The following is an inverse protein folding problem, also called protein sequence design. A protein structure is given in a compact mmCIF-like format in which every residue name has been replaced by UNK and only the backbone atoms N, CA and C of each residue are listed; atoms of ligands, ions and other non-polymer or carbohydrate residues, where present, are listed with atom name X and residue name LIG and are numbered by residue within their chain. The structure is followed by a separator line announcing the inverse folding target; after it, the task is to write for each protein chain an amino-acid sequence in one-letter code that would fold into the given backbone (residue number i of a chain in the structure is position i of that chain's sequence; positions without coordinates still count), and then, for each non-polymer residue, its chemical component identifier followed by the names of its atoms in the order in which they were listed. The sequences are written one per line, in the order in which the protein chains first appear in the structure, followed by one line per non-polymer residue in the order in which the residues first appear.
data_IF_798136318051
#
_entry.id   IF_798136318051
#
_cell.length_a   1.000
_cell.length_b   1.000
_cell.length_c   1.000
_cell.angle_alpha   90.00
_cell.angle_beta   90.00
_cell.angle_gamma   90.00
#
_symmetry.space_group_name_H-M   'P 1'
#
loop_
_entity.id
_entity.type
_entity.pdbx_description
1 polymer ?
#
# COMPACT_ATOMS: atom_id res chain seq x y z
N UNK A 1 12.31 -8.73 14.55
CA UNK A 1 13.35 -8.88 13.34
C UNK A 1 13.25 -7.91 12.32
N UNK A 2 13.63 -6.82 12.23
CA UNK A 2 13.65 -6.29 10.26
C UNK A 2 14.74 -7.35 9.55
N UNK A 3 14.21 -6.98 7.57
CA UNK A 3 14.72 -7.17 6.92
C UNK A 3 15.11 -6.32 6.06
N UNK A 4 16.05 -6.37 4.97
CA UNK A 4 16.19 -5.21 4.11
C UNK A 4 17.00 -5.59 3.30
N UNK A 5 17.41 -5.16 2.37
CA UNK A 5 18.81 -5.37 1.72
C UNK A 5 19.88 -4.57 2.29
N UNK A 6 19.60 -3.32 2.90
CA UNK A 6 20.76 -2.97 3.96
C UNK A 6 20.10 -2.68 5.47
N UNK A 7 21.19 -2.72 6.50
CA UNK A 7 20.69 -2.40 8.15
C UNK A 7 19.87 -0.85 7.84
N UNK A 8 19.03 -0.87 8.79
CA UNK A 8 18.84 1.04 9.01
C UNK A 8 20.05 1.13 9.71
N UNK A 9 20.11 2.76 9.53
CA UNK A 9 21.50 3.25 10.34
C UNK A 9 20.59 3.51 11.93
N UNK A 10 19.42 3.34 12.41
CA UNK A 10 18.86 3.56 13.70
C UNK A 10 18.24 2.50 14.17
N UNK A 11 19.00 1.12 14.19
CA UNK A 11 18.61 -0.28 14.48
C UNK A 11 18.90 0.05 16.04
N UNK A 12 17.73 0.23 16.58
CA UNK A 12 17.92 -0.68 18.03
C UNK A 12 18.21 -1.80 18.30
N UNK A 13 18.66 -1.49 19.98
CA UNK A 13 19.46 -3.15 20.72
C UNK A 13 18.24 -3.71 21.13
N UNK A 14 16.79 -4.02 20.93
CA UNK A 14 15.83 -4.64 20.90
C UNK A 14 15.43 -5.37 19.60
N UNK A 15 16.32 -5.42 18.47
CA UNK A 15 15.51 -5.30 17.42
C UNK A 15 17.39 -6.32 16.73
N UNK A 16 16.42 -7.39 16.15
CA UNK A 16 17.69 -7.92 14.61
C UNK A 16 17.39 -7.38 13.39
N UNK A 17 18.13 -7.81 12.63
CA UNK A 17 18.40 -7.46 11.16
C UNK A 17 19.14 -8.59 10.68
N UNK A 18 18.70 -9.17 9.19
CA UNK A 18 19.29 -9.83 8.09
C UNK A 18 18.80 -9.45 6.75
N UNK A 19 19.79 -9.86 6.67
CA UNK A 19 19.64 -8.78 4.90
C UNK A 19 19.25 -10.10 4.40
N UNK A 20 18.38 -9.64 3.12
CA UNK A 20 18.21 -10.60 2.31
C UNK A 20 17.25 -10.16 1.07
N UNK A 21 17.22 -10.32 -0.44
CA UNK A 21 16.84 -9.86 -1.34
C UNK A 21 15.84 -11.16 -1.45
N UNK A 22 14.71 -10.38 -2.05
CA UNK A 22 13.35 -10.91 -2.39
C UNK A 22 13.10 -11.64 -3.16
N UNK A 23 14.01 -11.37 -3.95
CA UNK A 23 14.20 -12.04 -5.62
C UNK A 23 14.51 -13.50 -5.27
N UNK A 24 15.39 -14.08 -4.11
CA UNK A 24 16.10 -14.96 -3.68
C UNK A 24 14.80 -15.71 -2.91
N UNK A 25 13.93 -16.64 -3.36
CA UNK A 25 13.46 -17.23 -2.39
C UNK A 25 13.99 -18.28 -1.20
N UNK A 26 15.23 -19.11 -1.25
CA UNK A 26 15.63 -19.43 -0.14
C UNK A 26 16.25 -18.24 1.20
N UNK A 27 16.93 -16.96 1.07
CA UNK A 27 16.69 -16.31 1.99
C UNK A 27 15.60 -15.48 2.01
N UNK A 28 14.35 -15.58 2.34
CA UNK A 28 13.16 -15.30 2.40
C UNK A 28 12.37 -16.18 3.09
N UNK A 29 13.15 -17.58 2.61
CA UNK A 29 12.71 -18.53 3.23
C UNK A 29 13.06 -18.88 4.14
N UNK A 30 14.59 -18.46 5.16
CA UNK A 30 15.51 -18.06 5.98
C UNK A 30 14.89 -17.07 7.07
N UNK A 31 14.15 -16.32 6.42
CA UNK A 31 13.79 -14.81 7.32
C UNK A 31 12.35 -15.45 7.98
N UNK A 32 11.38 -16.27 7.30
CA UNK A 32 10.46 -16.74 7.94
C UNK A 32 10.65 -17.64 9.03
N UNK A 33 12.10 -18.29 9.14
CA UNK A 33 11.97 -19.56 10.45
C UNK A 33 11.42 -19.17 11.63
N UNK A 34 10.52 -20.04 12.17
CA UNK A 34 10.01 -19.60 13.60
C UNK A 34 9.36 -18.05 13.65
N UNK A 35 8.52 -17.43 12.85
CA UNK A 35 7.75 -16.13 12.59
C UNK A 35 6.71 -16.19 12.51
N UNK A 36 6.23 -16.04 13.59
CA UNK A 36 4.09 -15.95 13.61
C UNK A 36 3.56 -15.46 12.38
N UNK A 37 4.17 -13.55 12.44
CA UNK A 37 3.34 -12.86 11.46
C UNK A 37 4.47 -11.87 11.02
N UNK A 38 4.37 -11.91 9.49
CA UNK A 38 4.85 -10.74 9.00
C UNK A 38 4.34 -9.59 8.42
N UNK A 39 4.78 -8.19 8.96
CA UNK A 39 4.52 -6.83 8.18
C UNK A 39 5.57 -6.42 6.85
N UNK A 40 4.73 -6.52 5.51
CA UNK A 40 5.43 -6.14 4.38
C UNK A 40 5.91 -5.05 3.86
N UNK A 41 6.81 -4.44 4.24
CA UNK A 41 7.19 -3.30 3.08
C UNK A 41 8.11 -2.89 2.44
N UNK A 42 8.72 -4.00 1.71
CA UNK A 42 9.42 -4.30 1.16
C UNK A 42 9.08 -4.57 -0.38
N UNK A 43 10.12 -4.06 -0.96
CA UNK A 43 9.92 -3.88 -2.47
C UNK A 43 10.34 -2.60 -3.06
N UNK A 44 10.04 -2.62 -4.90
CA UNK A 44 10.30 -1.16 -5.54
C UNK A 44 9.56 -0.02 -5.05
N UNK A 45 8.92 1.09 -4.52
CA UNK A 45 8.04 1.76 -3.92
C UNK A 45 7.43 2.74 -4.57
N UNK A 46 8.07 3.31 -5.86
CA UNK A 46 7.42 3.71 -6.84
C UNK A 46 7.62 3.74 -8.33
N UNK A 47 6.86 3.90 -9.17
CA UNK A 47 7.11 3.76 -10.80
C UNK A 47 8.17 3.89 -11.00
N UNK A 48 9.00 3.21 -12.39
CA UNK A 48 10.13 2.94 -12.77
C UNK A 48 9.91 1.95 -13.55
N UNK A 49 11.34 1.30 -13.92
CA UNK A 49 11.69 0.18 -14.79
C UNK A 49 11.39 -1.10 -14.86
N UNK A 50 10.47 -1.63 -15.59
CA UNK A 50 10.02 -3.29 -15.39
C UNK A 50 10.47 -4.36 -14.44
N UNK A 51 11.96 -3.97 -15.02
CA UNK A 51 12.57 -5.48 -14.36
C UNK A 51 12.89 -4.98 -12.89
N UNK A 52 13.18 -3.77 -12.42
CA UNK A 52 12.97 -3.30 -11.09
C UNK A 52 12.12 -3.87 -10.11
N UNK A 53 10.64 -3.23 -10.14
CA UNK A 53 9.71 -3.66 -10.51
C UNK A 53 9.47 -5.21 -10.50
N UNK A 54 9.50 -5.81 -11.50
CA UNK A 54 9.34 -7.45 -11.64
C UNK A 54 10.06 -8.17 -10.90
N UNK A 55 11.33 -7.90 -10.32
CA UNK A 55 12.25 -8.69 -9.41
C UNK A 55 11.64 -8.14 -7.81
N UNK A 56 11.78 -7.25 -8.11
CA UNK A 56 11.46 -6.80 -6.36
C UNK A 56 10.14 -7.18 -5.92
N UNK A 57 8.95 -7.04 -6.61
CA UNK A 57 7.50 -6.93 -6.46
C UNK A 57 6.98 -7.71 -6.80
N UNK A 58 6.84 -7.96 -8.19
CA UNK A 58 6.26 -9.67 -8.67
C UNK A 58 6.71 -10.82 -7.90
N UNK A 59 8.32 -10.77 -8.39
CA UNK A 59 8.86 -12.12 -8.37
C UNK A 59 9.17 -12.13 -6.50
N UNK A 60 9.33 -11.27 -5.54
CA UNK A 60 9.68 -10.48 -4.40
C UNK A 60 8.43 -10.98 -3.43
N UNK A 61 6.91 -10.39 -3.72
CA UNK A 61 5.85 -10.35 -3.53
C UNK A 61 5.58 -12.14 -3.45
N UNK A 62 5.40 -12.95 -4.69
CA UNK A 62 5.06 -14.33 -4.59
C UNK A 62 6.17 -15.02 -3.31
N UNK A 63 7.47 -15.39 -3.87
CA UNK A 63 8.38 -15.50 -2.78
C UNK A 63 8.03 -15.28 -1.23
N UNK A 64 7.82 -14.27 -0.93
CA UNK A 64 7.28 -13.45 0.29
C UNK A 64 6.23 -14.62 0.75
N UNK A 65 5.02 -14.96 0.12
CA UNK A 65 3.38 -15.75 0.31
C UNK A 65 3.77 -17.27 0.32
N UNK A 66 5.06 -17.93 -0.71
CA UNK A 66 5.62 -19.30 -0.78
C UNK A 66 6.51 -19.59 0.74
N UNK A 67 7.00 -18.39 1.02
CA UNK A 67 7.95 -18.64 2.00
C UNK A 67 7.49 -18.96 3.20
N UNK A 68 6.18 -17.99 3.46
CA UNK A 68 5.16 -17.76 4.80
C UNK A 68 4.87 -18.86 4.87
N UNK A 69 3.92 -19.31 3.69
CA UNK A 69 3.26 -20.80 3.31
C UNK A 69 4.22 -22.34 4.27
N UNK A 70 5.53 -22.10 3.27
CA UNK A 70 6.40 -23.36 3.70
C UNK A 70 6.95 -23.30 5.20
N UNK A 71 7.41 -22.24 5.75
CA UNK A 71 7.42 -22.52 7.14
C UNK A 71 6.53 -22.01 8.27
N UNK A 72 5.31 -21.80 7.56
CA UNK A 72 4.54 -22.43 8.78
C UNK A 72 3.24 -20.36 9.15
N UNK A 73 4.00 -19.64 9.04
CA UNK A 73 3.55 -18.20 9.11
C UNK A 73 2.20 -18.26 8.97
N UNK A 74 1.73 -17.40 9.93
CA UNK A 74 0.16 -17.38 10.43
C UNK A 74 -0.53 -16.25 9.54
N UNK A 75 0.07 -14.99 9.27
CA UNK A 75 -0.13 -14.04 9.18
C UNK A 75 0.62 -12.93 8.33
N UNK A 76 0.22 -12.38 7.68
CA UNK A 76 0.69 -11.53 7.06
C UNK A 76 -0.02 -10.01 5.95
N UNK A 77 0.67 -9.03 6.85
CA UNK A 77 0.30 -7.66 6.39
C UNK A 77 1.00 -7.13 5.13
N UNK A 78 0.36 -7.37 4.12
CA UNK A 78 1.00 -6.98 3.21
C UNK A 78 0.55 -5.17 2.41
N UNK A 79 1.74 -4.84 2.65
CA UNK A 79 1.89 -3.32 1.87
C UNK A 79 1.12 -3.22 0.18
N UNK A 80 0.14 -3.12 0.03
CA UNK A 80 -0.72 -2.36 -1.14
C UNK A 80 -0.35 -1.01 -1.56
N UNK A 81 -1.07 -0.99 -2.60
CA UNK A 81 -1.12 0.89 -2.74
C UNK A 81 -2.44 1.84 -2.88
N UNK A 82 -2.66 2.60 -2.92
CA UNK A 82 -3.53 3.94 -3.81
C UNK A 82 -3.37 3.79 -5.41
N UNK A 83 -2.03 3.21 -5.67
CA UNK A 83 -1.67 3.05 -7.13
C UNK A 83 -1.93 1.70 -7.93
N UNK A 84 -2.79 0.81 -6.81
CA UNK A 84 -3.88 -0.61 -7.71
C UNK A 84 -5.51 -0.06 -8.12
N UNK A 85 -5.62 1.25 -7.88
CA UNK A 85 -7.26 1.78 -8.00
C UNK A 85 -6.65 3.75 -8.57
N UNK A 86 -5.49 3.40 -8.64
CA UNK A 86 -5.46 5.24 -9.03
C UNK A 86 -5.96 5.96 -10.28
N UNK A 87 -6.55 5.08 -11.20
CA UNK A 87 -7.31 5.73 -12.41
C UNK A 87 -8.64 6.00 -12.38
N UNK A 88 -9.08 5.92 -10.53
CA UNK A 88 -10.59 6.02 -10.46
C UNK A 88 -10.53 7.71 -10.41
N UNK A 89 -11.36 8.41 -10.86
CA UNK A 89 -11.66 9.99 -10.91
C UNK A 89 -11.79 10.14 -9.33
N UNK A 90 -11.17 11.47 -9.10
CA UNK A 90 -11.02 12.09 -7.87
C UNK A 90 -12.94 12.20 -7.06
N UNK A 91 -13.74 12.54 -7.71
CA UNK A 91 -14.96 12.79 -7.78
C UNK A 91 -15.45 11.57 -7.35
N UNK A 92 -15.13 10.18 -7.67
CA UNK A 92 -15.81 9.19 -7.33
C UNK A 92 -15.03 8.69 -6.28
N UNK A 93 -16.27 8.33 -4.90
CA UNK A 93 -16.00 7.72 -3.77
C UNK A 93 -15.76 6.12 -4.13
N UNK A 94 -14.76 5.46 -3.63
CA UNK A 94 -14.54 4.03 -3.63
C UNK A 94 -14.68 3.32 -2.67
N UNK A 95 -15.33 2.25 -2.34
CA UNK A 95 -14.78 0.84 -1.07
C UNK A 95 -13.68 0.51 -1.57
N UNK A 96 -13.29 -0.97 -1.08
CA UNK A 96 -12.46 -1.93 -0.87
C UNK A 96 -12.82 -2.89 -1.51
N UNK A 97 -14.03 -2.95 -2.31
CA UNK A 97 -14.56 -4.16 -3.18
C UNK A 97 -14.29 -3.68 -4.65
N UNK A 98 -13.79 -2.70 -4.91
CA UNK A 98 -14.45 -1.62 -6.50
C UNK A 98 -12.84 -2.66 -7.05
N UNK A 99 -12.96 -2.84 -8.58
CA UNK A 99 -12.53 -3.96 -9.33
C UNK A 99 -10.92 -2.81 -9.05
N UNK A 100 -9.66 -3.44 -9.59
CA UNK A 100 -7.95 -2.89 -9.59
C UNK A 100 -8.19 -2.07 -11.02
N UNK A 101 -7.94 -0.70 -11.04
CA UNK A 101 -7.13 0.02 -11.77
C UNK A 101 -6.38 0.74 -11.31
N UNK A 102 -4.67 0.45 -11.52
CA UNK A 102 -3.98 0.21 -11.72
C UNK A 102 -3.27 1.51 -12.70
N UNK A 103 -2.35 2.35 -12.12
CA UNK A 103 -2.15 3.78 -12.84
C UNK A 103 -0.76 3.62 -13.38
N UNK A 104 0.01 2.48 -13.17
CA UNK A 104 0.97 2.21 -13.70
C UNK A 104 1.62 0.98 -13.32
N UNK A 105 2.60 0.39 -13.57
CA UNK A 105 3.59 -0.53 -13.06
C UNK A 105 3.48 -1.14 -11.74
N UNK A 106 4.31 0.11 -11.45
CA UNK A 106 4.31 -0.45 -9.76
C UNK A 106 2.72 -0.88 -9.12
N UNK A 107 1.94 -0.07 -10.10
CA UNK A 107 0.18 -0.03 -9.26
C UNK A 107 -0.09 -1.68 -9.60
N UNK A 108 0.62 -2.13 -10.87
CA UNK A 108 0.00 -3.87 -11.83
C UNK A 108 0.61 -4.74 -10.60
N UNK A 109 2.11 -4.29 -9.74
CA UNK A 109 2.83 -5.13 -8.76
C UNK A 109 2.18 -5.20 -7.67
N UNK A 110 1.30 -4.20 -7.42
CA UNK A 110 0.41 -3.98 -6.17
C UNK A 110 -0.83 -5.03 -6.04
N UNK A 111 -1.56 -4.91 -7.39
CA UNK A 111 -2.66 -5.94 -7.68
C UNK A 111 -2.10 -7.34 -7.19
N UNK A 112 -0.94 -7.35 -8.02
CA UNK A 112 -0.38 -8.95 -8.14
C UNK A 112 -0.69 -9.61 -6.71
N UNK A 113 0.03 -8.58 -5.50
CA UNK A 113 0.25 -8.81 -4.51
C UNK A 113 -1.08 -8.93 -3.98
N UNK A 114 -1.95 -8.33 -4.15
CA UNK A 114 -3.74 -9.00 -3.56
C UNK A 114 -3.91 -10.03 -4.18
N UNK A 115 -4.19 -9.77 -5.09
CA UNK A 115 -4.56 -11.79 -6.01
C UNK A 115 -3.49 -12.98 -5.52
N UNK A 116 -2.12 -12.46 -5.23
CA UNK A 116 -1.45 -14.02 -4.28
C UNK A 116 -1.95 -14.04 -3.04
N UNK A 117 -2.15 -12.52 -2.42
CA UNK A 117 -2.37 -12.80 -1.19
C UNK A 117 -3.72 -13.46 -0.99
N UNK A 118 -4.76 -13.33 -1.81
CA UNK A 118 -6.06 -13.94 -1.71
C UNK A 118 -5.75 -15.28 -2.27
N UNK A 119 -5.40 -15.71 -2.96
CA UNK A 119 -4.96 -17.40 -2.97
C UNK A 119 -4.12 -18.24 -2.10
N UNK A 120 -3.26 -17.19 -0.88
CA UNK A 120 -3.00 -17.84 -0.14
C UNK A 120 -3.61 -18.03 0.93
N UNK A 121 -4.59 -17.15 1.38
CA UNK A 121 -5.61 -16.87 2.38
C UNK A 121 -6.56 -18.11 1.83
N UNK A 122 -7.23 -18.40 0.62
CA UNK A 122 -8.05 -19.29 0.33
C UNK A 122 -7.69 -20.77 0.29
N UNK A 123 -6.78 -20.98 -0.29
CA UNK A 123 -5.73 -22.02 -0.62
C UNK A 123 -5.35 -22.68 0.60
N UNK A 124 -4.76 -21.96 1.39
CA UNK A 124 -3.68 -22.39 2.29
C UNK A 124 -3.77 -22.13 3.89
N UNK A 125 -5.24 -21.00 4.34
CA UNK A 125 -5.52 -20.91 5.21
C UNK A 125 -4.62 -19.58 6.08
N UNK A 126 -4.01 -18.97 5.19
CA UNK A 126 -2.77 -17.99 5.76
C UNK A 126 -3.72 -16.38 5.86
N UNK A 127 -3.85 -15.88 7.12
CA UNK A 127 -4.91 -14.97 7.52
C UNK A 127 -3.31 -13.30 6.72
N UNK A 128 -4.49 -13.04 5.61
CA UNK A 128 -3.53 -11.78 5.00
C UNK A 128 -4.34 -10.35 5.23
N UNK A 129 -3.68 -9.40 5.04
CA UNK A 129 -4.26 -8.22 4.99
C UNK A 129 -3.57 -7.23 4.51
N UNK A 130 -4.22 -6.70 3.37
CA UNK A 130 -3.57 -5.73 2.31
C UNK A 130 -3.98 -4.31 2.54
N UNK A 131 -2.75 -3.56 2.55
CA UNK A 131 -3.14 -2.13 2.78
C UNK A 131 -3.05 -1.22 1.98
N UNK A 132 -4.09 -0.76 1.18
CA UNK A 132 -3.67 -0.10 -0.23
C UNK A 132 -3.41 1.98 0.69
N UNK A 133 -2.04 1.55 0.97
CA UNK A 133 -1.87 2.68 1.34
C UNK A 133 -1.39 3.76 0.77
N UNK A 134 -2.25 5.00 1.45
CA UNK A 134 -2.11 6.31 0.44
C UNK A 134 -0.46 6.60 0.93
N UNK A 135 -0.89 7.98 1.10
CA UNK A 135 0.57 8.66 1.69
C UNK A 135 1.00 8.77 3.25
N UNK A 136 1.56 7.91 3.44
CA UNK A 136 2.13 7.81 4.65
C UNK A 136 3.72 9.27 4.81
N UNK A 137 3.55 9.42 5.74
CA UNK A 137 4.27 10.69 6.24
C UNK A 137 3.69 11.40 7.49
N UNK A 138 4.80 12.21 8.06
CA UNK A 138 4.07 13.36 9.05
C UNK A 138 3.16 14.15 9.12
N UNK A 139 2.97 14.83 7.55
CA UNK A 139 2.29 15.67 7.08
C UNK A 139 1.92 15.47 5.64
N UNK A 140 0.73 15.83 5.22
CA UNK A 140 0.21 15.66 3.54
C UNK A 140 0.99 16.80 2.58
N UNK A 141 1.44 16.42 1.70
CA UNK A 141 2.26 17.45 1.29
C UNK A 141 1.78 18.29 -0.01
N UNK A 142 0.39 18.20 -0.38
CA UNK A 142 -0.26 19.16 -1.32
C UNK A 142 -1.56 18.73 -1.23
N UNK A 143 -2.25 19.31 -2.04
CA UNK A 143 -4.15 19.03 -1.72
C UNK A 143 -4.68 17.85 -2.50
N UNK A 144 -4.02 16.66 -3.03
CA UNK A 144 -3.78 15.38 -3.25
C UNK A 144 -3.80 14.80 -1.99
N UNK A 145 -2.61 15.03 -1.39
CA UNK A 145 -2.44 13.95 -0.25
C UNK A 145 -3.47 14.47 1.43
N UNK A 146 -4.14 15.45 1.27
CA UNK A 146 -5.22 15.90 2.05
C UNK A 146 -6.26 14.67 2.04
N UNK A 147 -6.88 14.02 1.03
CA UNK A 147 -7.70 13.20 0.30
C UNK A 147 -6.94 11.71 0.77
N UNK A 148 -5.78 11.19 0.93
CA UNK A 148 -5.67 10.16 1.14
C UNK A 148 -4.15 10.12 2.04
N UNK A 149 -3.92 11.50 3.02
CA UNK A 149 -2.59 10.76 4.00
C UNK A 149 -2.60 9.75 4.92
N UNK A 150 -2.03 9.35 5.36
CA UNK A 150 -1.47 8.74 6.44
C UNK A 150 -0.67 8.81 7.56
N UNK A 151 -1.31 8.84 9.10
CA UNK A 151 -0.60 8.88 9.96
C UNK A 151 0.61 8.01 10.18
N UNK A 152 1.35 8.04 11.14
CA UNK A 152 2.77 6.97 11.13
C UNK A 152 1.64 6.40 12.21
N UNK A 153 1.03 6.53 13.56
CA UNK A 153 1.01 5.97 14.24
C UNK A 153 -0.90 5.49 13.95
N UNK A 154 -1.38 5.69 12.76
CA UNK A 154 -3.04 4.86 12.18
C UNK A 154 -2.27 4.08 11.68
N UNK A 155 -0.90 3.81 10.66
CA UNK A 155 -0.75 2.83 10.80
C UNK A 155 -0.29 1.37 11.16
N UNK A 156 0.20 1.69 12.53
CA UNK A 156 0.47 0.77 13.57
C UNK A 156 -0.92 0.31 13.78
N UNK A 157 -1.97 0.49 13.93
CA UNK A 157 -3.32 0.35 14.21
C UNK A 157 -3.64 -0.43 13.01
N UNK A 158 -3.57 -0.42 11.64
CA UNK A 158 -4.13 -1.30 10.40
C UNK A 158 -2.79 -2.19 11.06
N UNK A 159 -1.98 -2.42 10.87
CA UNK A 159 -0.60 -3.63 11.21
C UNK A 159 -1.23 -4.21 12.14
N UNK A 160 -1.19 -3.42 13.32
CA UNK A 160 -1.66 -4.86 14.59
C UNK A 160 -3.47 -5.16 14.50
N UNK A 161 -4.42 -4.69 13.63
CA UNK A 161 -5.53 -5.50 13.05
C UNK A 161 -5.43 -6.80 12.49
N UNK A 162 -4.32 -6.24 11.06
CA UNK A 162 -3.76 -7.72 10.34
C UNK A 162 -3.13 -8.34 10.98
N UNK A 163 -2.87 -8.32 12.41
CA UNK A 163 -1.47 -9.32 12.99
C UNK A 163 -2.53 -10.03 13.82
N UNK A 164 -3.67 -8.94 14.53
CA UNK A 164 -3.96 -9.85 15.75
C UNK A 164 -5.54 -10.33 15.37
N UNK A 165 -6.31 -9.45 14.78
CA UNK A 165 -7.49 -9.36 14.79
C UNK A 165 -8.12 -10.67 14.06
N UNK A 166 -8.66 -11.50 15.48
CA UNK A 166 -9.61 -13.08 15.23
C UNK A 166 -10.11 -12.91 13.61
N UNK A 167 -11.27 -12.09 13.02
CA UNK A 167 -11.61 -12.59 11.97
C UNK A 167 -11.00 -11.98 10.79
N UNK A 168 -9.70 -11.70 10.69
CA UNK A 168 -9.39 -11.77 9.27
C UNK A 168 -9.03 -12.91 8.77
N UNK A 169 -8.91 -13.14 7.60
CA UNK A 169 -9.14 -14.27 6.29
C UNK A 169 -8.37 -13.71 5.17
N UNK A 170 -9.35 -12.92 4.39
CA UNK A 170 -8.19 -11.92 3.65
C UNK A 170 -9.08 -10.28 3.48
N UNK A 171 -8.24 -9.53 3.73
CA UNK A 171 -8.88 -8.23 2.95
C UNK A 171 -8.00 -7.31 2.54
N UNK A 172 -8.51 -6.40 2.16
CA UNK A 172 -8.01 -5.28 1.52
C UNK A 172 -8.85 -3.90 2.35
N UNK A 173 -7.95 -2.99 2.71
CA UNK A 173 -8.15 -2.17 3.76
C UNK A 173 -7.52 -0.63 2.96
N UNK A 174 -8.17 0.41 3.37
CA UNK A 174 -7.66 1.82 2.39
C UNK A 174 -6.75 1.84 3.84
N UNK A 175 -4.91 2.45 3.58
CA UNK A 175 -4.22 2.71 4.57
C UNK A 175 -4.52 5.09 4.49
N UNK A 176 -5.17 4.90 5.47
CA UNK A 176 -5.97 6.26 5.46
C UNK A 176 -6.07 6.80 6.90
N UNK A 177 -5.61 8.33 7.38
CA UNK A 177 -6.37 9.18 8.78
C UNK A 177 -7.53 9.23 8.23
N UNK A 178 -7.98 10.28 9.44
CA UNK A 178 -9.24 10.62 9.34
C UNK A 178 -9.22 12.11 8.60
N UNK A 179 -9.05 11.83 7.00
CA UNK A 179 -9.36 12.55 5.93
C UNK A 179 -10.81 13.13 5.59
N UNK A 180 -11.09 14.46 6.18
CA UNK A 180 -12.41 15.26 5.65
C UNK A 180 -12.78 15.39 3.96
N UNK A 181 -11.73 14.92 3.37
CA UNK A 181 -11.99 15.09 2.15
C UNK A 181 -11.42 13.44 1.23
N UNK A 182 -11.36 12.72 1.91
CA UNK A 182 -11.21 10.66 1.50
C UNK A 182 -12.28 10.79 0.26
N UNK A 183 -11.11 10.29 -0.66
CA UNK A 183 -11.99 9.57 -1.94
C UNK A 183 -12.27 7.80 -1.44
N UNK A 184 -12.04 7.24 -0.26
CA UNK A 184 -12.20 6.15 -0.15
C UNK A 184 -13.14 6.33 1.24
N UNK A 185 -14.28 4.87 0.89
CA UNK A 185 -14.61 4.32 2.02
C UNK A 185 -14.19 3.32 2.12
N UNK A 186 -13.83 3.15 4.06
CA UNK A 186 -13.29 2.32 4.89
C UNK A 186 -13.72 1.88 5.97
N UNK A 187 -15.02 1.96 5.75
CA UNK A 187 -15.66 1.66 6.62
C UNK A 187 -15.42 -0.11 7.06
N UNK A 188 -14.86 -0.92 6.17
CA UNK A 188 -14.47 -2.50 6.90
C UNK A 188 -13.27 -2.01 7.67
N UNK A 189 -12.38 -0.94 7.73
CA UNK A 189 -11.53 -1.09 8.20
C UNK A 189 -12.08 -0.80 9.74
N UNK A 190 -12.75 0.60 9.91
CA UNK A 190 -13.58 0.30 10.75
C UNK A 190 -14.40 -0.39 11.73
N UNK A 191 -15.11 -1.34 11.18
CA UNK A 191 -16.19 -2.31 11.57
C UNK A 191 -14.85 -3.31 12.51
N UNK A 192 -13.08 -3.50 11.59
CA UNK A 192 -12.18 -4.13 12.30
C UNK A 192 -11.77 -3.28 13.61
N UNK A 193 -12.32 -2.18 13.81
CA UNK A 193 -12.02 -1.75 15.11
C UNK A 193 -10.44 -0.76 14.68
N UNK A 194 -10.39 0.00 13.48
CA UNK A 194 -9.56 0.86 13.20
C UNK A 194 -10.06 2.24 13.57
N UNK A 195 -9.24 3.29 14.71
CA UNK A 195 -9.47 4.02 15.02
C UNK A 195 -8.48 5.24 14.49
N UNK A 196 -8.89 5.55 13.41
CA UNK A 196 -7.71 6.84 13.58
C UNK A 196 -7.41 8.03 13.91
N UNK A 197 -6.48 8.74 14.28
CA UNK A 197 -6.31 10.08 15.05
C UNK A 197 -5.93 11.20 14.57
N UNK A 198 -5.12 10.57 12.67
CA UNK A 198 -4.57 12.05 12.40
C UNK A 198 -6.39 12.86 11.44
N UNK A 199 -5.88 13.78 11.54
CA UNK A 199 -6.72 14.94 10.87
C UNK A 199 -5.95 15.49 9.47
N UNK A 200 -5.83 15.22 8.48
CA UNK A 200 -5.37 16.11 7.40
C UNK A 200 -5.16 17.24 7.04
N UNK A 201 -6.86 17.33 7.72
CA UNK A 201 -7.57 19.18 7.86
C UNK A 201 -6.90 19.95 8.58
N UNK A 202 -6.04 19.11 9.72
CA UNK A 202 -4.87 20.36 10.57
C UNK A 202 -3.93 20.82 9.83
N UNK A 203 -3.23 20.48 8.36
CA UNK A 203 -2.05 20.81 7.41
C UNK A 203 -2.63 21.61 6.35
N UNK A 204 -4.29 21.55 5.87
CA UNK A 204 -4.66 22.41 5.10
C UNK A 204 -3.97 23.75 4.53
N UNK A 205 -3.35 24.53 5.42
CA UNK A 205 -2.72 26.28 4.53
C UNK A 205 -1.29 25.39 4.05
N UNK A 206 -0.60 24.56 4.81
CA UNK A 206 0.76 24.15 4.28
C UNK A 206 0.33 23.50 3.40
N UNK A 207 -0.34 22.29 2.98
CA UNK A 207 -0.75 21.39 2.03
C UNK A 207 -1.85 22.42 0.52
N UNK A 208 -1.52 23.47 0.80
CA UNK A 208 -2.32 24.58 -0.18
C UNK A 208 -0.95 25.87 -0.28
N UNK A 209 -0.46 25.73 0.14
CA UNK A 209 0.69 26.44 0.34
C UNK A 209 1.68 25.79 -0.80
N UNK A 210 2.03 24.33 -0.34
CA UNK A 210 3.15 23.43 -1.65
C UNK A 210 2.41 23.19 -2.47
N UNK A 211 0.89 22.78 -3.16
CA UNK A 211 0.23 23.30 -4.12
C UNK A 211 0.05 23.78 -4.71
N UNK A 212 0.10 25.32 -4.54
CA UNK A 212 0.44 26.33 -5.06
C UNK A 212 1.68 26.53 -6.01
N UNK A 213 2.87 26.02 -5.75
CA UNK A 213 4.13 25.55 -6.08
C UNK A 213 4.49 24.40 -7.20
N UNK A 214 3.27 23.83 -7.35
CA UNK A 214 3.53 22.64 -8.34
C UNK A 214 2.80 22.87 -9.61
N UNK A 215 3.32 22.90 -10.67
CA UNK A 215 2.68 22.62 -12.08
C UNK A 215 1.16 22.24 -12.49
N UNK A 216 0.48 22.61 -13.07
CA UNK A 216 -0.79 22.24 -13.50
C UNK A 216 -0.61 20.57 -13.85
N UNK A 217 -1.18 20.19 -13.47
CA UNK A 217 -1.20 18.09 -13.96
C UNK A 217 -2.74 17.96 -14.51
N UNK A 218 -3.47 18.68 -15.65
CA UNK A 218 -4.68 18.08 -15.89
C UNK A 218 -5.10 16.35 -15.55
N UNK A 219 -4.18 15.88 -15.60
CA UNK A 219 -4.70 14.20 -15.65
C UNK A 219 -4.34 13.63 -14.39
N UNK A 220 -3.18 13.99 -13.52
CA UNK A 220 -2.90 13.49 -12.10
C UNK A 220 -3.60 14.76 -10.99
N UNK A 221 -4.34 15.56 -11.70
CA UNK A 221 -5.37 16.05 -11.00
C UNK A 221 -7.17 15.31 -11.39
N UNK A 222 -7.59 14.80 -12.29
CA UNK A 222 -8.11 14.63 -12.50
C UNK A 222 -8.72 13.02 -11.73
N UNK A 223 -7.03 12.12 -11.57
CA UNK A 223 -7.28 10.51 -11.21
C UNK A 223 -6.91 10.74 -9.86
N UNK A 224 -7.21 9.72 -8.78
CA UNK A 224 -7.04 9.24 -7.45
C UNK A 224 -5.47 9.14 -7.86
N UNK A 225 -4.63 8.49 -8.76
CA UNK A 225 -3.45 8.40 -8.37
C UNK A 225 -2.56 9.13 -8.74
N UNK A 226 -2.61 10.80 -8.84
CA UNK A 226 -2.03 11.74 -9.23
C UNK A 226 -1.00 11.41 -10.25
N UNK A 227 0.32 12.25 -10.08
CA UNK A 227 1.18 12.15 -11.23
C UNK A 227 2.07 10.99 -11.62
N UNK A 228 1.61 9.53 -11.06
CA UNK A 228 1.61 8.31 -11.54
C UNK A 228 0.35 8.30 -12.60
N UNK A 229 -0.70 8.74 -13.01
CA UNK A 229 -1.41 8.78 -13.63
C UNK A 229 -0.75 9.25 -15.28
N UNK A 230 -0.18 10.32 -14.88
CA UNK A 230 0.28 11.32 -15.79
C UNK A 230 1.49 10.58 -16.47
N UNK A 231 2.64 9.97 -15.68
CA UNK A 231 3.37 9.23 -15.95
C UNK A 231 3.51 8.45 -17.45
N UNK A 232 4.19 8.84 -18.59
CA UNK A 232 3.99 7.81 -19.37
C UNK A 232 2.66 8.04 -20.40
N UNK A 233 1.88 8.68 -19.37
CA UNK A 233 0.22 8.66 -20.77
C UNK A 233 0.40 9.40 -21.77
N UNK A 234 -0.09 8.36 -22.82
CA UNK A 234 -0.05 8.43 -24.02
C UNK A 234 -1.77 8.49 -24.40
N UNK A 235 -2.64 7.93 -23.39
CA UNK A 235 -3.61 8.25 -23.87
C UNK A 235 -4.61 9.10 -24.63
N UNK A 236 -5.65 8.98 -24.68
CA UNK A 236 -6.85 10.02 -25.75
C UNK A 236 -7.60 11.31 -24.23
N UNK A 237 -6.92 12.00 -23.68
CA UNK A 237 -7.49 12.84 -22.86
C UNK A 237 -9.18 12.98 -23.09
N UNK A 238 -9.33 13.28 -24.71
CA UNK A 238 -10.72 13.99 -24.37
C UNK A 238 -12.02 12.47 -24.17
N UNK A 239 -11.49 11.27 -23.37
CA UNK A 239 -12.34 10.24 -22.91
C UNK A 239 -12.00 9.48 -21.74
N UNK A 240 -11.00 11.24 -20.63
CA UNK A 240 -10.54 10.89 -19.63
C UNK A 240 -11.81 11.13 -19.05
N UNK A 241 -13.10 12.24 -19.41
CA UNK A 241 -14.13 12.89 -18.92
C UNK A 241 -15.54 11.53 -18.58
N UNK A 242 -15.00 11.16 -19.64
CA UNK A 242 -16.82 9.99 -20.09
C UNK A 242 -16.44 8.89 -18.99
N UNK A 243 -15.16 8.41 -18.61
CA UNK A 243 -15.39 7.60 -17.69
C UNK A 243 -15.76 7.41 -15.97
N UNK A 244 -16.88 8.76 -15.94
CA UNK A 244 -17.48 9.15 -14.36
C UNK A 244 -18.43 8.02 -14.19
#
# INVERSE_FOLDING_TARGET
MLSDLRAPADLSSQETFKAADLADLAQVEALCEGVDGIIHFGGYSVEGPWNDILQANIIGGYNLFEAARRKGVKRVVFASSNHAVGFYPRHRKIDNDVQPRPDGRYGVSKVFGEAVGSLYADKHGLKVTCLRIGNFGDKPLDKRRLSIWLKPEDLVQLCRIGLEHPDIHFEVLYGASLNERAWWDNQRAYDLGYRPTGRAEDFHEHAMAEQAKLPADPIGDYFQGGAFCTTEFDGDTSRIIDWG
#
